data_IF_705325540366
#
_entry.id   IF_705325540366
#
_cell.length_a   1.000
_cell.length_b   1.000
_cell.length_c   1.000
_cell.angle_alpha   90.00
_cell.angle_beta   90.00
_cell.angle_gamma   90.00
#
_symmetry.space_group_name_H-M   'P 1'
#
loop_
_entity.id
_entity.type
_entity.pdbx_description
1 polymer ?
#
# COMPACT_ATOMS: atom_id res chain seq x y z
N UNK A 1 -22.39 19.78 14.75
CA UNK A 1 -22.30 19.79 15.74
C UNK A 1 -21.80 21.76 15.93
N UNK A 2 -20.61 22.14 15.93
CA UNK A 2 -20.24 23.47 15.85
C UNK A 2 -21.95 24.52 15.77
N UNK A 3 -22.87 24.98 14.93
CA UNK A 3 -23.87 25.15 15.33
C UNK A 3 -24.76 24.89 16.47
N UNK A 4 -24.97 23.61 16.48
CA UNK A 4 -26.00 22.98 17.97
C UNK A 4 -24.79 23.51 19.12
N UNK A 5 -23.49 23.16 19.52
CA UNK A 5 -23.11 23.79 20.43
C UNK A 5 -23.25 25.31 20.74
N UNK A 6 -23.02 26.49 19.47
CA UNK A 6 -23.43 27.97 20.22
C UNK A 6 -24.84 27.91 20.61
N UNK A 7 -25.70 27.36 20.06
CA UNK A 7 -26.94 27.82 20.59
C UNK A 7 -27.27 27.17 21.32
N UNK A 8 -26.66 26.35 22.59
CA UNK A 8 -26.57 25.55 23.87
C UNK A 8 -26.33 27.02 24.77
N UNK A 9 -27.34 27.49 25.65
CA UNK A 9 -27.10 28.24 26.81
C UNK A 9 -26.41 27.88 27.48
N UNK A 10 -25.45 28.62 28.74
CA UNK A 10 -24.76 28.27 29.34
C UNK A 10 -25.14 27.45 30.88
N UNK A 11 -26.49 27.33 30.87
CA UNK A 11 -27.63 26.66 31.73
C UNK A 11 -27.93 25.56 30.69
N UNK A 12 -27.50 24.53 30.08
CA UNK A 12 -28.51 23.83 29.45
C UNK A 12 -27.11 22.64 28.88
N UNK A 13 -27.54 21.61 29.10
CA UNK A 13 -26.81 20.18 28.27
C UNK A 13 -27.26 19.87 27.44
N UNK A 14 -25.93 19.54 26.44
CA UNK A 14 -25.99 18.71 25.20
C UNK A 14 -25.82 16.99 25.24
N UNK A 15 -27.01 16.16 25.01
CA UNK A 15 -26.44 15.04 24.98
C UNK A 15 -26.70 14.48 23.98
N UNK A 16 -25.38 13.82 23.01
CA UNK A 16 -25.02 13.14 21.94
C UNK A 16 -24.94 11.82 21.83
N UNK A 17 -25.72 10.98 21.26
CA UNK A 17 -25.08 9.69 21.28
C UNK A 17 -24.99 9.60 19.60
N UNK A 18 -23.33 9.57 19.03
CA UNK A 18 -23.14 9.21 18.11
C UNK A 18 -21.94 8.12 17.68
N UNK A 19 -21.83 7.49 16.65
CA UNK A 19 -20.87 6.80 15.91
C UNK A 19 -20.07 7.24 14.49
N UNK A 20 -20.00 8.65 14.65
CA UNK A 20 -19.97 9.31 13.47
C UNK A 20 -18.46 9.88 14.02
N UNK A 21 -17.27 9.34 13.13
CA UNK A 21 -16.37 10.17 12.94
C UNK A 21 -15.80 11.17 13.16
N UNK A 22 -16.34 12.15 12.18
CA UNK A 22 -16.30 13.66 12.09
C UNK A 22 -17.10 14.28 13.18
N UNK A 23 -17.98 13.61 14.33
CA UNK A 23 -18.47 14.11 15.09
C UNK A 23 -17.66 14.19 16.65
N UNK A 24 -17.35 13.13 16.43
CA UNK A 24 -16.10 12.70 17.77
C UNK A 24 -15.09 13.56 17.55
N UNK A 25 -14.27 13.48 16.56
CA UNK A 25 -13.35 14.75 16.03
C UNK A 25 -13.67 15.89 16.29
N UNK A 26 -14.61 16.81 16.06
CA UNK A 26 -14.91 17.50 16.11
C UNK A 26 -15.49 17.85 17.66
N UNK A 27 -16.18 17.49 18.54
CA UNK A 27 -16.05 17.02 20.11
C UNK A 27 -14.61 17.52 20.57
N UNK A 28 -13.91 16.83 20.44
CA UNK A 28 -12.57 16.56 20.41
C UNK A 28 -11.87 17.94 20.43
N UNK A 29 -12.02 18.59 19.38
CA UNK A 29 -11.27 19.96 19.17
C UNK A 29 -12.03 20.67 20.03
N UNK A 30 -13.10 20.73 20.60
CA UNK A 30 -14.03 22.06 20.86
C UNK A 30 -13.36 21.65 22.83
N UNK A 31 -13.21 20.40 23.38
CA UNK A 31 -12.70 20.20 24.59
C UNK A 31 -11.30 20.67 24.50
N UNK A 32 -10.20 20.50 23.62
CA UNK A 32 -9.05 21.20 23.59
C UNK A 32 -8.84 22.43 23.14
N UNK A 33 -10.30 23.01 22.63
CA UNK A 33 -10.28 24.75 22.24
C UNK A 33 -10.73 25.24 24.47
N UNK A 34 -11.71 24.62 24.65
CA UNK A 34 -12.59 24.82 25.82
C UNK A 34 -12.22 23.51 26.46
N UNK A 35 -11.05 23.25 27.59
CA UNK A 35 -11.19 22.47 28.38
C UNK A 35 -12.40 22.36 29.19
N UNK A 36 -13.12 21.30 29.55
CA UNK A 36 -14.51 21.02 30.86
C UNK A 36 -15.13 21.26 29.83
N UNK A 37 -15.95 21.68 28.66
CA UNK A 37 -17.05 22.02 27.76
C UNK A 37 -17.48 20.73 27.42
N UNK A 38 -16.68 19.64 27.15
CA UNK A 38 -17.25 18.26 26.72
C UNK A 38 -16.53 17.60 27.54
N UNK A 39 -17.93 16.06 27.75
CA UNK A 39 -17.58 15.45 28.70
C UNK A 39 -17.79 13.83 27.53
N UNK A 40 -17.01 12.78 27.55
CA UNK A 40 -16.74 11.50 26.69
C UNK A 40 -17.52 10.79 27.72
N UNK A 41 -18.54 9.91 27.45
CA UNK A 41 -18.92 8.75 28.08
C UNK A 41 -18.82 7.59 27.11
N UNK A 42 -18.41 6.31 27.60
CA UNK A 42 -18.35 5.32 26.93
C UNK A 42 -19.04 4.00 27.37
N UNK A 43 -20.43 3.82 26.35
CA UNK A 43 -21.10 3.17 26.42
C UNK A 43 -20.86 1.44 25.97
N UNK A 44 -19.52 1.09 26.16
CA UNK A 44 -18.86 -0.05 25.74
C UNK A 44 -19.09 -1.11 26.88
N UNK A 45 -19.04 -2.73 26.47
CA UNK A 45 -19.25 -3.41 27.30
C UNK A 45 -19.74 -3.72 28.81
N UNK A 46 -20.93 -2.34 28.47
CA UNK A 46 -22.22 -2.25 29.64
C UNK A 46 -23.15 -3.55 29.53
N UNK A 47 -23.26 -4.26 30.74
CA UNK A 47 -24.33 -5.11 30.65
C UNK A 47 -25.49 -4.60 31.26
N UNK A 48 -26.75 -4.76 30.74
CA UNK A 48 -27.96 -3.80 31.08
C UNK A 48 -28.99 -4.59 32.01
N UNK A 49 -28.38 -5.37 32.68
CA UNK A 49 -28.51 -6.43 34.49
C UNK A 49 -27.45 -6.06 35.17
N UNK A 50 -26.95 -4.90 35.42
CA UNK A 50 -25.88 -4.42 36.45
C UNK A 50 -26.02 -3.17 36.37
N UNK A 51 -25.68 -2.76 37.68
CA UNK A 51 -26.31 -1.27 37.73
C UNK A 51 -24.71 -0.56 37.47
N UNK A 52 -24.21 -0.09 37.09
CA UNK A 52 -23.02 0.76 36.37
C UNK A 52 -22.94 2.29 36.52
N UNK A 53 -21.67 2.45 36.92
CA UNK A 53 -21.73 4.22 37.07
C UNK A 53 -20.88 4.52 35.77
N UNK A 54 -21.09 5.61 35.11
CA UNK A 54 -20.43 5.37 34.04
C UNK A 54 -19.56 6.97 34.58
N UNK A 55 -18.09 6.77 34.19
CA UNK A 55 -17.50 8.10 34.48
C UNK A 55 -16.74 8.34 33.42
N UNK A 56 -16.77 9.93 33.39
CA UNK A 56 -16.01 10.37 32.13
C UNK A 56 -14.87 9.80 31.30
N UNK A 57 -14.79 10.41 30.27
CA UNK A 57 -13.07 8.84 29.97
C UNK A 57 -12.78 10.16 28.55
N UNK A 58 -11.35 10.39 28.81
CA UNK A 58 -10.17 10.71 27.04
C UNK A 58 -10.67 10.06 25.98
N UNK A 59 -10.88 10.52 25.05
CA UNK A 59 -10.85 10.05 23.51
C UNK A 59 -9.42 9.67 23.51
N UNK A 60 -8.85 8.86 24.13
CA UNK A 60 -7.62 7.82 23.32
C UNK A 60 -7.74 7.07 22.17
N UNK A 61 -6.13 6.53 21.95
CA UNK A 61 -6.30 5.94 20.92
C UNK A 61 -6.99 4.31 20.84
N UNK A 62 -7.20 3.73 22.02
CA UNK A 62 -8.63 2.81 22.33
C UNK A 62 -10.26 3.00 22.17
N UNK A 63 -10.23 4.47 22.36
CA UNK A 63 -11.39 4.44 22.15
C UNK A 63 -11.80 5.12 20.26
N UNK A 64 -10.77 5.43 20.17
CA UNK A 64 -10.28 5.67 18.33
C UNK A 64 -10.60 4.34 17.55
N UNK A 65 -10.09 3.79 17.58
CA UNK A 65 -10.01 2.13 17.39
C UNK A 65 -11.25 1.35 17.85
N UNK A 66 -12.25 1.64 19.05
CA UNK A 66 -13.04 1.13 18.70
C UNK A 66 -14.22 2.01 18.02
N UNK A 67 -14.27 3.06 17.66
CA UNK A 67 -15.23 3.52 17.49
C UNK A 67 -15.07 3.81 15.60
N UNK A 68 -13.92 3.39 15.07
CA UNK A 68 -13.08 3.30 13.92
C UNK A 68 -14.01 1.48 13.32
N UNK A 69 -13.90 0.82 14.58
CA UNK A 69 -14.68 -0.61 13.92
C UNK A 69 -16.11 -0.38 14.24
N UNK A 70 -16.56 0.26 15.17
CA UNK A 70 -18.18 0.45 15.16
C UNK A 70 -18.69 1.14 13.91
N UNK A 71 -17.83 2.10 13.13
CA UNK A 71 -18.31 3.25 12.08
C UNK A 71 -17.55 2.59 10.76
N UNK A 72 -17.03 1.89 11.02
CA UNK A 72 -16.51 1.34 9.36
C UNK A 72 -16.89 -0.01 9.43
N UNK A 73 -17.76 -0.86 10.20
CA UNK A 73 -18.11 -2.77 10.53
C UNK A 73 -18.87 -2.77 9.73
N UNK A 74 -19.75 -2.06 9.65
CA UNK A 74 -20.79 -2.39 8.03
C UNK A 74 -20.38 -2.18 6.78
N UNK A 75 -19.92 -0.71 7.01
CA UNK A 75 -19.51 -0.30 5.84
C UNK A 75 -18.24 -1.10 5.11
N UNK A 76 -17.32 -1.27 5.93
CA UNK A 76 -16.37 -1.94 5.60
C UNK A 76 -16.52 -3.60 4.85
N UNK A 77 -17.66 -3.91 5.25
CA UNK A 77 -18.48 -5.45 4.90
C UNK A 77 -19.46 -5.45 3.27
N UNK A 78 -18.86 -4.03 3.15
CA UNK A 78 -20.01 -4.05 1.66
C UNK A 78 -18.77 -3.62 1.02
N UNK A 79 -17.73 -2.54 1.20
CA UNK A 79 -16.37 -1.67 0.44
C UNK A 79 -15.33 -2.75 0.82
N UNK A 80 -15.01 -3.48 1.72
CA UNK A 80 -14.20 -4.20 1.79
C UNK A 80 -13.61 -5.23 0.71
N UNK A 81 -11.94 -5.06 0.43
CA UNK A 81 -11.73 -5.97 -0.47
C UNK A 81 -11.05 -7.41 0.41
N UNK A 82 -11.68 -8.38 -0.39
CA UNK A 82 -11.12 -10.02 0.17
C UNK A 82 -10.32 -10.06 0.80
N UNK A 83 -8.90 -9.39 -0.19
CA UNK A 83 -7.15 -9.41 0.30
C UNK A 83 -6.49 -8.46 0.36
N UNK A 84 -5.79 -8.00 1.05
CA UNK A 84 -4.71 -6.28 1.17
C UNK A 84 -3.87 -6.99 1.23
N UNK A 85 -3.24 -6.80 0.34
CA UNK A 85 -1.24 -6.86 0.36
C UNK A 85 -0.67 -5.34 0.73
N UNK A 86 0.13 -5.77 1.97
CA UNK A 86 0.64 -4.58 2.14
C UNK A 86 2.36 -4.39 2.11
N UNK A 87 2.60 -4.11 0.76
CA UNK A 87 3.82 -3.88 0.33
C UNK A 87 4.72 -2.61 0.80
N UNK A 88 5.88 -2.76 0.42
CA UNK A 88 7.20 -1.31 0.74
C UNK A 88 6.36 -0.36 -0.13
N UNK A 89 7.12 1.06 0.30
CA UNK A 89 6.73 1.74 -0.32
C UNK A 89 6.50 3.15 -0.02
N UNK A 90 7.09 4.48 -0.17
CA UNK A 90 6.57 5.69 0.91
C UNK A 90 5.69 6.22 0.64
N UNK A 91 4.75 6.60 2.17
CA UNK A 91 3.94 7.20 2.38
C UNK A 91 3.78 8.91 2.48
N UNK A 92 4.85 9.20 2.37
CA UNK A 92 4.90 11.17 2.41
C UNK A 92 5.83 11.53 1.67
N UNK A 93 5.91 12.50 1.25
CA UNK A 93 6.52 13.56 0.42
C UNK A 93 7.48 13.45 -0.67
N UNK A 94 7.23 12.53 -1.28
CA UNK A 94 7.45 12.12 -2.52
C UNK A 94 6.79 11.84 -3.76
N UNK A 95 6.98 12.44 -4.98
CA UNK A 95 5.95 12.63 -6.17
C UNK A 95 5.37 11.48 -6.81
N UNK A 96 6.02 10.47 -6.23
CA UNK A 96 5.34 8.99 -6.64
C UNK A 96 4.90 7.99 -5.26
N UNK A 97 4.19 8.64 -4.75
CA UNK A 97 3.66 8.41 -3.35
C UNK A 97 3.01 7.10 -3.94
N UNK A 98 3.33 5.77 -3.06
CA UNK A 98 2.47 4.31 -3.21
C UNK A 98 3.02 3.68 -4.53
N UNK A 99 3.99 4.39 -4.87
CA UNK A 99 4.67 3.89 -6.57
C UNK A 99 4.56 2.40 -6.66
N UNK A 100 4.96 1.15 -5.78
CA UNK A 100 4.69 0.08 -5.92
C UNK A 100 3.32 -0.73 -5.96
N UNK A 101 2.51 -0.17 -5.06
CA UNK A 101 1.03 -0.73 -4.44
C UNK A 101 0.29 -0.40 -5.92
N UNK A 102 0.70 1.04 -6.66
CA UNK A 102 0.02 1.37 -8.17
C UNK A 102 0.53 0.25 -8.53
N UNK A 103 1.46 -0.12 -8.89
CA UNK A 103 2.33 -1.06 -10.06
C UNK A 103 1.33 -2.43 -9.50
N UNK A 104 1.67 -3.00 -8.76
CA UNK A 104 1.10 -3.97 -8.28
C UNK A 104 -0.66 -4.30 -8.28
N UNK A 105 -1.25 -2.97 -8.19
CA UNK A 105 -3.02 -3.01 -8.80
C UNK A 105 -3.15 -2.84 -10.20
N UNK A 106 -2.27 -2.81 -10.81
CA UNK A 106 -2.24 -2.61 -12.31
C UNK A 106 -2.22 -3.98 -13.08
N UNK A 107 -0.84 -4.52 -12.11
CA UNK A 107 -0.64 -5.83 -13.03
C UNK A 107 -1.72 -6.94 -12.35
N UNK A 108 -2.24 -7.02 -10.91
CA UNK A 108 -3.29 -7.97 -10.85
C UNK A 108 -4.48 -7.76 -10.93
N UNK A 109 -5.29 -6.16 -11.39
CA UNK A 109 -6.14 -5.81 -10.98
C UNK A 109 -7.33 -6.90 -11.75
N UNK A 110 -7.32 -7.37 -13.21
CA UNK A 110 -7.95 -8.07 -13.93
C UNK A 110 -8.28 -9.70 -13.32
N UNK A 111 -6.93 -10.10 -12.08
CA UNK A 111 -7.17 -11.81 -11.74
C UNK A 111 -7.42 -11.61 -10.49
N UNK A 112 -7.12 -10.47 -9.80
CA UNK A 112 -7.59 -10.02 -8.65
C UNK A 112 -8.19 -8.93 -7.75
N UNK A 113 -9.51 -8.89 -8.84
CA UNK A 113 -10.00 -7.38 -8.49
C UNK A 113 -10.18 -6.76 -7.31
N UNK A 114 -10.57 -7.47 -6.12
CA UNK A 114 -10.72 -7.91 -4.58
C UNK A 114 -9.59 -7.58 -3.97
N UNK A 115 -8.84 -7.60 -4.52
CA UNK A 115 -7.63 -7.00 -3.95
C UNK A 115 -6.99 -5.74 -3.80
N UNK A 116 -6.61 -4.89 -2.56
CA UNK A 116 -5.98 -3.91 -2.40
C UNK A 116 -4.25 -3.44 -2.44
N UNK A 117 -3.86 -3.53 -2.39
CA UNK A 117 -2.36 -2.97 -2.78
C UNK A 117 -1.88 -1.69 -1.31
N UNK A 118 -1.50 -1.72 -0.77
CA UNK A 118 -1.44 -0.60 0.11
C UNK A 118 -0.01 -0.40 0.52
N UNK A 119 0.86 0.63 0.20
CA UNK A 119 2.15 1.03 0.51
C UNK A 119 2.22 1.12 2.63
N UNK A 120 3.11 0.99 2.84
CA UNK A 120 3.26 0.82 4.58
C UNK A 120 4.75 1.47 4.57
N UNK A 121 5.75 1.65 4.01
CA UNK A 121 7.01 2.45 4.37
C UNK A 121 8.12 1.40 3.83
N UNK A 122 8.93 1.21 4.75
CA UNK A 122 9.99 0.27 4.16
C UNK A 122 9.62 -1.14 4.91
N UNK A 123 10.73 -2.13 4.49
CA UNK A 123 10.36 -3.59 5.20
C UNK A 123 10.53 -3.98 6.42
N UNK A 124 11.26 -2.80 7.43
CA UNK A 124 11.29 -3.02 8.74
C UNK A 124 9.69 -2.43 9.33
N UNK A 125 8.80 -1.49 8.80
CA UNK A 125 7.63 -0.72 8.92
C UNK A 125 6.80 -1.98 8.94
N UNK A 126 6.69 -2.57 7.42
CA UNK A 126 6.13 -4.07 7.41
C UNK A 126 6.39 -5.41 8.70
N UNK A 127 7.54 -5.41 8.67
CA UNK A 127 7.95 -6.37 10.05
C UNK A 127 7.23 -5.99 11.24
N UNK A 128 7.21 -4.67 12.17
CA UNK A 128 7.03 -4.35 12.59
C UNK A 128 5.35 -4.43 13.00
N UNK A 129 5.38 -5.49 14.15
CA UNK A 129 3.28 -5.95 14.52
C UNK A 129 2.82 -5.01 15.55
N UNK A 130 3.85 -3.31 15.80
CA UNK A 130 3.01 -2.69 16.58
C UNK A 130 2.73 -1.33 15.32
N UNK A 131 2.76 -1.65 14.14
CA UNK A 131 2.38 -0.86 13.22
C UNK A 131 1.06 -0.38 13.21
N UNK A 132 0.92 1.08 13.55
CA UNK A 132 -0.24 1.71 13.87
C UNK A 132 -1.30 1.47 12.68
N UNK A 133 -0.66 1.82 11.33
CA UNK A 133 -1.25 1.97 10.25
C UNK A 133 -2.03 0.79 9.96
N UNK A 134 -1.13 -0.60 10.10
CA UNK A 134 -1.73 -1.85 9.96
C UNK A 134 -2.45 -2.41 10.69
N UNK A 135 -2.12 -2.19 12.03
CA UNK A 135 -3.09 -2.43 13.19
C UNK A 135 -4.81 -1.65 12.61
N UNK A 136 -4.54 -0.66 12.42
CA UNK A 136 -6.43 0.50 12.40
C UNK A 136 -6.60 -0.71 11.41
N UNK A 137 -6.01 -0.87 10.36
CA UNK A 137 -6.64 -1.09 8.91
C UNK A 137 -7.01 -2.37 8.93
N UNK A 138 -5.88 -3.82 9.64
CA UNK A 138 -6.59 -5.05 10.03
C UNK A 138 -8.08 -4.89 11.26
N UNK A 139 -7.87 -3.94 11.98
CA UNK A 139 -8.48 -3.88 12.60
C UNK A 139 -10.52 -3.26 12.08
N UNK A 140 -10.27 -2.27 11.28
CA UNK A 140 -10.93 -1.75 10.45
C UNK A 140 -11.53 -2.95 9.27
N UNK A 141 -11.23 -3.42 8.87
CA UNK A 141 -11.52 -4.64 7.68
C UNK A 141 -10.67 -6.00 8.23
N UNK A 142 -11.44 -6.73 9.44
CA UNK A 142 -11.46 -7.61 9.99
C UNK A 142 -11.82 -8.96 9.08
N UNK A 143 -13.11 -9.13 7.97
CA UNK A 143 -12.90 -10.32 7.35
C UNK A 143 -12.18 -9.94 6.32
N UNK A 144 -10.83 -9.46 5.72
CA UNK A 144 -10.01 -9.09 4.79
C UNK A 144 -9.12 -10.18 5.32
N UNK A 145 -8.24 -11.37 3.99
CA UNK A 145 -6.81 -12.23 4.22
C UNK A 145 -6.08 -10.32 3.84
N UNK A 146 -4.96 -11.01 5.13
CA UNK A 146 -3.80 -9.88 5.43
C UNK A 146 -2.74 -10.37 4.38
N UNK A 147 -2.31 -10.08 3.77
CA UNK A 147 -1.10 -10.27 2.98
C UNK A 147 0.16 -9.45 4.08
N UNK A 148 1.28 -9.94 3.91
CA UNK A 148 2.72 -8.70 4.04
C UNK A 148 3.68 -9.13 3.21
N UNK A 149 4.11 -8.31 2.48
CA UNK A 149 4.97 -8.31 1.35
C UNK A 149 5.94 -7.68 1.52
N UNK A 150 7.38 -8.19 0.94
CA UNK A 150 8.53 -6.97 0.97
C UNK A 150 9.53 -7.75 -0.35
N UNK A 151 10.24 -6.64 -0.56
CA UNK A 151 11.25 -6.67 -1.51
C UNK A 151 12.22 -7.60 -0.99
N UNK A 152 12.82 -8.28 -1.55
CA UNK A 152 14.14 -9.34 -1.53
C UNK A 152 15.50 -8.59 -0.95
N UNK A 153 15.48 -7.36 -1.52
CA UNK A 153 16.96 -6.70 -1.74
C UNK A 153 18.19 -7.76 -1.52
N UNK A 154 18.77 -7.64 -0.50
CA UNK A 154 20.38 -8.51 -0.20
C UNK A 154 19.51 -9.60 1.11
N UNK A 155 18.55 -9.88 1.17
CA UNK A 155 18.14 -10.71 1.95
C UNK A 155 18.90 -12.09 1.81
N UNK A 156 19.81 -12.97 2.69
CA UNK A 156 19.73 -14.61 2.26
C UNK A 156 18.55 -15.05 2.22
N UNK A 157 18.90 -16.14 1.98
CA UNK A 157 18.01 -17.18 1.92
C UNK A 157 17.69 -17.83 3.28
N UNK A 158 18.34 -17.71 4.28
CA UNK A 158 17.91 -18.04 6.03
C UNK A 158 16.83 -17.04 6.19
N UNK A 159 17.24 -15.66 6.04
CA UNK A 159 16.54 -14.34 6.21
C UNK A 159 15.12 -14.18 5.46
N UNK A 160 14.86 -14.99 4.12
CA UNK A 160 13.73 -14.90 3.73
C UNK A 160 13.19 -15.94 3.90
N UNK A 161 13.53 -17.23 5.16
CA UNK A 161 12.78 -18.36 5.70
C UNK A 161 12.40 -17.71 7.08
N UNK A 162 13.00 -16.87 7.55
CA UNK A 162 12.94 -16.17 8.60
C UNK A 162 11.46 -14.94 8.53
N UNK A 163 11.27 -14.34 7.36
CA UNK A 163 10.59 -13.84 7.33
C UNK A 163 9.21 -14.66 6.98
N UNK A 164 9.39 -15.38 6.25
CA UNK A 164 7.87 -16.33 5.27
C UNK A 164 7.55 -16.93 6.88
N UNK A 165 8.64 -17.42 8.08
CA UNK A 165 8.22 -18.37 9.17
C UNK A 165 7.16 -16.88 9.93
N UNK A 166 7.37 -15.49 9.75
CA UNK A 166 6.92 -14.65 10.51
C UNK A 166 5.50 -14.15 9.99
N UNK A 167 5.10 -15.20 8.63
CA UNK A 167 4.00 -14.78 7.65
C UNK A 167 4.43 -13.44 6.73
N UNK A 168 5.33 -13.41 6.64
CA UNK A 168 5.73 -12.27 5.87
C UNK A 168 6.26 -12.95 3.95
N UNK A 169 5.48 -12.83 3.14
CA UNK A 169 6.03 -12.86 1.48
C UNK A 169 7.29 -11.77 1.37
N UNK A 170 8.11 -12.44 0.81
CA UNK A 170 9.52 -11.85 0.54
C UNK A 170 9.36 -12.53 -1.16
N UNK A 171 9.59 -11.35 -2.03
CA UNK A 171 10.15 -11.31 -3.46
C UNK A 171 11.25 -12.65 -4.19
N UNK A 172 10.92 -13.14 -5.01
CA UNK A 172 11.96 -14.36 -5.56
C UNK A 172 12.66 -13.46 -6.12
N UNK A 173 12.87 -12.23 -6.60
CA UNK A 173 13.51 -11.32 -6.91
C UNK A 173 14.02 -10.03 -6.29
N UNK A 174 15.14 -9.38 -6.71
CA UNK A 174 15.41 -8.31 -5.94
C UNK A 174 14.51 -7.13 -5.23
N UNK A 175 13.75 -6.70 -6.41
CA UNK A 175 12.74 -5.89 -6.38
C UNK A 175 11.94 -5.52 -7.62
N UNK A 176 10.96 -5.14 -7.75
CA UNK A 176 9.43 -5.11 -8.72
C UNK A 176 9.97 -4.78 -10.00
N UNK A 177 11.55 -3.87 -9.89
CA UNK A 177 12.28 -3.41 -11.10
C UNK A 177 12.87 -4.63 -12.21
N UNK A 178 13.03 -5.59 -11.15
CA UNK A 178 13.62 -6.52 -11.83
C UNK A 178 12.34 -7.12 -12.82
N UNK A 179 11.09 -7.52 -12.30
CA UNK A 179 9.86 -8.04 -13.36
C UNK A 179 9.72 -7.24 -14.71
N UNK A 180 9.19 -5.49 -14.12
CA UNK A 180 8.99 -4.33 -15.17
C UNK A 180 10.45 -4.49 -16.68
N UNK A 181 11.70 -5.07 -16.08
CA UNK A 181 12.78 -4.90 -16.99
C UNK A 181 12.96 -6.03 -17.48
N UNK A 182 12.06 -7.02 -17.08
CA UNK A 182 12.48 -8.44 -17.78
C UNK A 182 12.25 -8.31 -19.21
N UNK A 183 13.43 -9.64 -19.63
CA UNK A 183 13.35 -9.69 -21.55
C UNK A 183 12.15 -10.22 -21.81
N UNK A 184 11.11 -10.95 -21.48
CA UNK A 184 9.75 -11.40 -21.74
C UNK A 184 8.82 -9.66 -21.94
N UNK A 185 9.08 -8.97 -20.90
CA UNK A 185 8.33 -7.57 -20.96
C UNK A 185 8.75 -6.71 -22.08
N UNK A 186 10.20 -6.33 -21.57
CA UNK A 186 10.66 -5.55 -23.34
C UNK A 186 10.40 -6.21 -24.51
N UNK A 187 10.79 -7.40 -24.72
CA UNK A 187 10.20 -8.09 -25.78
C UNK A 187 8.49 -7.98 -26.26
N UNK A 188 7.69 -8.32 -25.12
CA UNK A 188 5.82 -7.85 -25.76
C UNK A 188 5.60 -5.99 -25.49
N UNK A 189 6.69 -5.84 -25.07
CA UNK A 189 6.68 -4.02 -25.77
C UNK A 189 7.10 -3.92 -27.23
N UNK A 190 7.82 -4.66 -27.44
CA UNK A 190 8.59 -4.19 -28.62
C UNK A 190 7.60 -4.66 -29.91
N UNK A 191 6.55 -5.82 -29.28
CA UNK A 191 5.68 -6.62 -30.11
C UNK A 191 4.26 -5.60 -29.97
N UNK A 192 3.91 -5.06 -28.86
CA UNK A 192 2.61 -4.59 -28.88
C UNK A 192 2.50 -3.09 -30.03
N UNK A 193 3.96 -2.48 -30.21
CA UNK A 193 4.42 -1.21 -30.68
C UNK A 193 4.65 -1.75 -32.51
N UNK A 194 4.24 -2.82 -32.48
CA UNK A 194 4.73 -3.37 -33.69
C UNK A 194 6.57 -3.23 -34.53
N UNK A 195 7.03 -3.36 -33.08
CA UNK A 195 8.66 -3.13 -33.60
C UNK A 195 9.39 -4.09 -33.40
N UNK A 196 8.90 -5.37 -33.80
CA UNK A 196 9.66 -6.83 -33.49
C UNK A 196 11.14 -6.74 -33.87
N UNK A 197 11.52 -6.34 -34.91
CA UNK A 197 12.79 -6.01 -35.46
C UNK A 197 13.76 -4.90 -34.26
N UNK A 198 13.25 -4.29 -33.52
CA UNK A 198 14.21 -3.79 -32.31
C UNK A 198 14.28 -4.55 -31.05
N UNK A 199 13.81 -5.98 -30.68
CA UNK A 199 13.82 -6.84 -29.75
C UNK A 199 15.66 -6.94 -29.48
N UNK A 200 16.02 -7.29 -30.18
CA UNK A 200 17.68 -7.78 -29.82
C UNK A 200 18.35 -6.48 -29.42
N UNK A 201 18.02 -5.15 -30.17
CA UNK A 201 18.64 -3.87 -30.29
C UNK A 201 18.23 -3.24 -28.90
N UNK A 202 16.96 -3.45 -27.74
CA UNK A 202 16.40 -3.55 -26.93
C UNK A 202 17.07 -4.29 -25.68
N UNK A 203 17.13 -5.36 -25.96
CA UNK A 203 17.73 -5.92 -24.91
C UNK A 203 18.87 -6.12 -25.13
N UNK A 204 19.82 -5.74 -26.22
CA UNK A 204 21.17 -5.44 -26.05
C UNK A 204 21.56 -4.17 -24.95
N UNK A 205 20.37 -3.21 -25.41
CA UNK A 205 20.80 -1.79 -24.68
C UNK A 205 20.68 -1.59 -23.04
N UNK A 206 19.33 -2.92 -22.47
CA UNK A 206 19.67 -2.98 -21.31
C UNK A 206 20.72 -3.72 -20.65
N UNK A 207 21.24 -4.93 -21.45
CA UNK A 207 22.16 -5.49 -20.62
C UNK A 207 23.59 -4.80 -20.84
N UNK A 208 23.89 -3.44 -21.89
CA UNK A 208 24.82 -2.06 -21.34
C UNK A 208 24.55 -1.72 -20.54
N UNK A 209 23.50 -1.10 -20.17
CA UNK A 209 23.37 -0.75 -18.92
C UNK A 209 23.23 -1.31 -17.19
N UNK A 210 23.19 -2.23 -17.57
CA UNK A 210 23.49 -3.37 -16.06
C UNK A 210 25.25 -3.20 -15.93
N UNK A 211 25.28 -3.63 -17.45
CA UNK A 211 27.10 -4.12 -16.77
C UNK A 211 27.42 -2.39 -16.83
N UNK A 212 26.98 -1.36 -17.10
CA UNK A 212 27.30 0.10 -16.85
C UNK A 212 27.47 0.06 -15.24
N UNK A 213 26.05 -0.69 -14.42
CA UNK A 213 25.60 -0.52 -13.35
C UNK A 213 26.81 -1.49 -12.29
N UNK A 214 27.14 -2.76 -13.19
CA UNK A 214 27.42 -3.29 -12.03
C UNK A 214 29.01 -2.93 -11.77
N UNK A 215 29.89 -2.14 -12.85
CA UNK A 215 31.14 -1.52 -13.52
C UNK A 215 30.92 -0.06 -12.50
N UNK A 216 29.74 0.32 -11.84
CA UNK A 216 29.66 1.23 -10.59
C UNK A 216 29.80 0.57 -9.37
N UNK A 217 29.73 -0.52 -9.14
CA UNK A 217 29.65 -1.16 -7.91
C UNK A 217 28.77 -1.90 -7.34
N UNK A 218 27.32 -1.86 -8.35
CA UNK A 218 25.84 -1.89 -7.65
C UNK A 218 25.95 -3.84 -8.24
N UNK A 219 25.18 -3.99 -7.25
CA UNK A 219 25.02 -5.81 -7.20
C UNK A 219 23.78 -6.42 -8.78
N UNK A 220 24.82 -7.59 -8.98
CA UNK A 220 24.29 -8.11 -10.56
C UNK A 220 23.25 -8.38 -10.76
N UNK A 221 22.27 -8.49 -9.63
CA UNK A 221 20.66 -7.92 -9.79
C UNK A 221 19.59 -6.81 -9.62
N UNK A 222 20.69 -5.62 -9.37
CA UNK A 222 20.22 -4.39 -8.92
C UNK A 222 19.67 -3.88 -10.49
N UNK A 223 18.18 -4.28 -10.79
CA UNK A 223 17.79 -3.56 -11.89
C UNK A 223 17.08 -2.21 -11.61
N UNK A 224 17.38 -1.98 -10.46
CA UNK A 224 16.97 -0.29 -9.96
C UNK A 224 17.71 0.82 -10.30
N UNK A 225 18.82 -0.08 -9.85
CA UNK A 225 20.50 1.45 -10.05
C UNK A 225 20.14 1.18 -11.52
N UNK A 226 20.29 0.38 -12.46
CA UNK A 226 20.15 0.43 -13.95
C UNK A 226 18.99 1.21 -14.90
N UNK A 227 17.96 1.15 -13.84
CA UNK A 227 16.52 1.34 -14.51
C UNK A 227 16.41 2.93 -15.40
N UNK A 228 16.92 3.76 -14.73
CA UNK A 228 16.87 5.64 -15.68
C UNK A 228 17.65 5.05 -16.73
N UNK A 229 18.93 4.38 -16.33
CA UNK A 229 19.02 4.48 -17.95
C UNK A 229 18.90 3.44 -18.68
N UNK A 230 18.36 2.35 -18.56
CA UNK A 230 17.47 1.59 -19.25
C UNK A 230 16.19 2.49 -20.22
N UNK A 231 15.46 2.64 -19.62
CA UNK A 231 14.33 3.48 -20.02
C UNK A 231 14.95 4.37 -20.87
N UNK A 232 15.63 5.42 -20.90
CA UNK A 232 16.32 6.12 -21.41
C UNK A 232 16.56 5.60 -23.42
N UNK A 233 17.29 4.62 -23.17
CA UNK A 233 17.58 3.34 -23.94
C UNK A 233 16.40 2.79 -24.67
N UNK A 234 15.21 2.33 -24.20
CA UNK A 234 13.97 2.36 -25.14
C UNK A 234 13.64 3.31 -25.26
N UNK A 235 13.65 4.00 -24.53
CA UNK A 235 12.14 4.85 -25.36
C UNK A 235 12.98 6.00 -26.27
N UNK A 236 14.42 6.00 -26.34
CA UNK A 236 14.90 6.20 -27.55
C UNK A 236 15.13 5.47 -29.26
N UNK A 237 15.00 3.99 -28.54
CA UNK A 237 14.92 2.78 -29.31
C UNK A 237 13.78 2.35 -30.45
N UNK A 238 12.97 2.76 -29.16
CA UNK A 238 11.41 2.83 -29.86
C UNK A 238 10.80 3.70 -30.08
N UNK A 239 11.74 5.07 -30.17
CA UNK A 239 10.98 6.64 -30.44
C UNK A 239 9.74 6.84 -29.96
N UNK A 240 9.47 6.31 -28.45
CA UNK A 240 8.24 6.66 -27.46
C UNK A 240 8.55 7.79 -27.26
N UNK A 241 6.83 9.13 -27.64
CA UNK A 241 7.02 9.91 -27.33
C UNK A 241 5.89 10.24 -26.28
N UNK A 242 4.83 9.39 -25.65
CA UNK A 242 3.69 9.61 -25.07
C UNK A 242 4.16 8.25 -23.78
N UNK A 243 5.30 8.47 -23.18
CA UNK A 243 5.49 6.93 -21.81
C UNK A 243 5.84 7.84 -20.67
N UNK A 244 5.74 8.70 -20.85
CA UNK A 244 6.29 9.46 -19.46
C UNK A 244 7.43 10.47 -19.93
N UNK A 245 7.61 11.36 -19.18
CA UNK A 245 8.63 12.16 -18.80
C UNK A 245 10.06 11.64 -17.99
N UNK A 246 9.74 10.60 -17.01
CA UNK A 246 10.60 9.95 -16.04
C UNK A 246 10.38 7.90 -16.12
N UNK A 247 10.98 7.50 -15.49
CA UNK A 247 11.27 6.07 -15.59
C UNK A 247 9.87 5.52 -14.83
N UNK A 248 9.30 6.09 -13.80
CA UNK A 248 8.49 5.70 -12.85
C UNK A 248 7.39 5.75 -13.87
N UNK A 249 6.68 6.69 -14.36
CA UNK A 249 5.28 6.43 -15.18
C UNK A 249 5.39 5.53 -16.39
N UNK A 250 6.60 5.50 -16.72
CA UNK A 250 7.17 4.07 -17.77
C UNK A 250 6.84 2.98 -17.18
N UNK A 251 7.25 2.87 -16.44
CA UNK A 251 7.06 1.07 -15.62
C UNK A 251 5.67 1.18 -15.06
N UNK A 252 4.85 2.75 -14.54
CA UNK A 252 3.89 2.05 -14.17
C UNK A 252 2.79 2.37 -15.29
N UNK A 253 3.55 2.94 -16.06
CA UNK A 253 1.67 3.26 -17.18
C UNK A 253 2.11 2.23 -18.56
N UNK A 254 3.32 1.89 -18.54
CA UNK A 254 3.80 0.85 -20.15
C UNK A 254 4.22 -0.41 -20.19
N UNK A 255 4.98 -0.57 -18.75
CA UNK A 255 5.41 -1.83 -18.05
C UNK A 255 4.57 -2.63 -17.75
N UNK A 256 3.83 -2.13 -16.51
CA UNK A 256 3.41 -2.79 -15.67
C UNK A 256 2.04 -3.32 -16.54
N UNK A 257 1.06 -2.71 -17.73
CA UNK A 257 0.11 -3.44 -18.60
C UNK A 257 0.09 -4.44 -19.26
N UNK A 258 1.63 -4.97 -19.57
CA UNK A 258 2.44 -6.03 -20.19
C UNK A 258 2.50 -6.92 -19.19
N UNK A 259 2.23 -6.92 -17.92
CA UNK A 259 2.56 -8.09 -17.16
C UNK A 259 0.93 -8.51 -16.67
N UNK A 260 0.66 -10.19 -17.52
CA UNK A 260 -0.44 -10.54 -18.06
C UNK A 260 0.03 -11.88 -17.64
N UNK A 261 -1.76 -12.60 -17.28
CA UNK A 261 -1.72 -13.98 -16.46
C UNK A 261 -0.82 -15.01 -17.71
N UNK A 262 -0.35 -14.88 -18.81
CA UNK A 262 0.17 -15.34 -19.62
C UNK A 262 1.62 -15.46 -19.76
N UNK A 263 2.15 -14.11 -19.64
CA UNK A 263 3.75 -14.03 -18.89
C UNK A 263 3.96 -14.99 -17.35
N UNK A 264 5.56 -15.26 -17.94
CA UNK A 264 5.73 -16.19 -17.15
C UNK A 264 6.50 -15.19 -15.78
N UNK A 265 6.62 -13.80 -16.27
CA UNK A 265 6.39 -13.17 -14.85
C UNK A 265 5.69 -12.74 -14.04
N UNK A 266 4.25 -13.10 -14.50
CA UNK A 266 2.77 -12.70 -14.03
C UNK A 266 3.30 -13.84 -12.96
N UNK A 267 3.31 -15.35 -13.20
CA UNK A 267 3.16 -16.33 -12.86
C UNK A 267 3.47 -16.41 -12.03
N UNK A 268 5.33 -15.85 -11.87
CA UNK A 268 6.14 -15.59 -10.83
C UNK A 268 5.78 -14.88 -9.94
N UNK A 269 5.17 -13.65 -9.93
CA UNK A 269 4.82 -12.75 -8.45
C UNK A 269 3.65 -13.15 -8.50
N UNK A 270 2.79 -13.79 -9.38
CA UNK A 270 1.62 -14.29 -8.76
C UNK A 270 1.71 -15.20 -7.37
N UNK A 271 2.51 -16.17 -7.78
CA UNK A 271 3.57 -17.91 -6.80
C UNK A 271 3.47 -16.76 -5.60
N UNK A 272 4.78 -15.70 -5.94
CA UNK A 272 5.12 -15.11 -4.84
C UNK A 272 4.24 -14.26 -3.59
N UNK A 273 3.44 -13.48 -4.09
CA UNK A 273 2.16 -12.74 -3.72
C UNK A 273 1.03 -13.81 -3.07
N UNK A 274 0.71 -14.59 -3.31
CA UNK A 274 -0.48 -15.35 -3.33
C UNK A 274 -0.36 -16.98 -2.95
N UNK A 275 0.48 -17.67 -3.28
CA UNK A 275 1.06 -19.01 -3.05
C UNK A 275 0.96 -19.56 -1.27
#
# INVERSE_FOLDING_TARGET
LNELYQLISERSQLWIATHSIGMLNKAKELEEEAPGSVCFLCFDELNPDTQIVLTPTTVNTVIWNKFLELSFGDFAKIIAPSQIVFCEGTKRGRKYKDFDAQIYTKIFFSSYPDTSFISIGSCSEIEDENNLSMRIISQALKNSKIIKFVDRDDKSDQEVEECNAKGIKVLCRRHIECFLYDDEIITKLCMSLGKQDKVEECLAAKQSELSDSINRGNPIDDVKSAGGPIYVALKRILGLSQCGNTQEPFMRDTLAPLITPDTNVFKELEHAIFA
#
